data_IF_824523907487
#
_entry.id   IF_824523907487
#
_cell.length_a   1.000
_cell.length_b   1.000
_cell.length_c   1.000
_cell.angle_alpha   90.00
_cell.angle_beta   90.00
_cell.angle_gamma   90.00
#
_symmetry.space_group_name_H-M   'P 1'
#
loop_
_entity.id
_entity.type
_entity.pdbx_description
1 polymer ?
#
# COMPACT_ATOMS: atom_id res chain seq x y z
N UNK A 1 -15.27 -44.36 33.90
CA UNK A 1 -13.70 -44.82 33.66
C UNK A 1 -12.90 -43.43 34.19
N UNK A 2 -12.07 -43.23 35.10
CA UNK A 2 -11.14 -42.63 35.57
C UNK A 2 -10.60 -41.67 34.54
N UNK A 3 -11.27 -40.21 34.58
CA UNK A 3 -10.52 -39.00 33.87
C UNK A 3 -9.73 -38.63 34.32
N UNK A 4 -7.98 -38.96 33.96
CA UNK A 4 -6.74 -38.77 35.28
C UNK A 4 -6.47 -37.18 34.35
N UNK A 5 -6.51 -36.51 35.40
CA UNK A 5 -6.11 -35.15 35.41
C UNK A 5 -5.21 -34.56 33.86
N UNK A 6 -5.70 -33.77 33.03
CA UNK A 6 -5.48 -33.16 31.99
C UNK A 6 -3.87 -32.63 31.61
N UNK A 7 -3.28 -32.73 33.30
CA UNK A 7 -1.53 -32.61 33.29
C UNK A 7 -0.56 -33.93 32.25
N UNK A 8 -1.14 -34.91 32.42
CA UNK A 8 -0.48 -36.38 32.47
C UNK A 8 -0.42 -36.83 30.99
N UNK A 9 -1.66 -36.58 30.15
CA UNK A 9 -1.81 -37.15 28.90
C UNK A 9 -0.66 -36.91 27.73
N UNK A 10 -0.02 -38.37 27.85
CA UNK A 10 0.99 -38.47 26.48
C UNK A 10 0.60 -38.45 25.46
N UNK A 11 2.03 -37.89 24.46
CA UNK A 11 1.55 -37.63 22.87
C UNK A 11 0.98 -39.06 22.04
N UNK A 12 1.25 -40.28 22.78
CA UNK A 12 0.60 -41.17 22.16
C UNK A 12 -0.49 -41.76 22.42
N UNK A 13 -1.07 -41.46 23.87
CA UNK A 13 -2.46 -41.21 24.21
C UNK A 13 -3.39 -40.30 23.34
N UNK A 14 -2.63 -39.24 23.31
CA UNK A 14 -3.42 -38.33 22.58
C UNK A 14 -3.89 -38.82 20.72
N UNK A 15 -3.11 -39.20 20.38
CA UNK A 15 -2.69 -40.01 19.22
C UNK A 15 -3.87 -41.57 19.14
N UNK A 16 -3.54 -42.06 20.09
CA UNK A 16 -4.70 -43.05 20.24
C UNK A 16 -6.23 -42.75 20.17
N UNK A 17 -6.56 -41.63 20.71
CA UNK A 17 -7.89 -41.16 21.26
C UNK A 17 -8.27 -40.77 19.51
N UNK A 18 -7.52 -39.98 18.85
CA UNK A 18 -7.59 -39.23 17.30
C UNK A 18 -8.11 -40.09 16.93
N UNK A 19 -7.08 -41.49 16.61
CA UNK A 19 -7.07 -42.58 15.82
C UNK A 19 -8.25 -43.01 15.96
N UNK A 20 -8.99 -43.72 16.85
CA UNK A 20 -10.42 -43.72 16.85
C UNK A 20 -11.48 -43.08 16.49
N UNK A 21 -11.10 -41.72 16.06
CA UNK A 21 -11.99 -41.15 15.78
C UNK A 21 -13.07 -40.08 16.67
N UNK A 22 -12.48 -40.09 17.97
CA UNK A 22 -13.01 -38.82 18.81
C UNK A 22 -12.72 -37.71 18.42
N UNK A 23 -14.02 -36.97 18.24
CA UNK A 23 -14.06 -35.65 18.14
C UNK A 23 -14.67 -34.86 19.57
N UNK A 24 -14.73 -35.48 20.79
CA UNK A 24 -14.80 -34.79 21.92
C UNK A 24 -14.07 -33.11 22.06
N UNK A 25 -15.12 -32.30 22.43
CA UNK A 25 -14.33 -30.68 22.14
C UNK A 25 -13.36 -31.11 23.64
N UNK A 26 -13.86 -31.75 24.51
CA UNK A 26 -12.75 -32.05 25.70
C UNK A 26 -11.33 -32.51 25.25
N UNK A 27 -11.29 -33.15 24.37
CA UNK A 27 -10.07 -34.07 23.46
C UNK A 27 -9.09 -32.79 23.32
N UNK A 28 -9.87 -31.93 22.37
CA UNK A 28 -9.24 -30.95 21.27
C UNK A 28 -8.80 -29.54 22.67
N UNK A 29 -9.24 -29.33 23.75
CA UNK A 29 -8.87 -28.32 24.73
C UNK A 29 -7.96 -28.86 25.24
N UNK A 30 -7.81 -30.54 26.11
CA UNK A 30 -7.01 -30.63 26.63
C UNK A 30 -5.35 -30.70 25.69
N UNK A 31 -5.83 -31.37 24.55
CA UNK A 31 -4.63 -30.96 23.21
C UNK A 31 -4.14 -30.16 23.43
N UNK A 32 -5.30 -29.10 23.00
CA UNK A 32 -4.72 -27.27 22.63
C UNK A 32 -3.60 -26.85 24.34
N UNK A 33 -4.60 -27.36 25.63
CA UNK A 33 -3.59 -26.65 26.59
C UNK A 33 -2.13 -27.48 26.28
N UNK A 34 -2.08 -28.69 25.97
CA UNK A 34 -0.91 -29.53 26.11
C UNK A 34 0.15 -28.61 25.37
N UNK A 35 -0.04 -28.65 23.93
CA UNK A 35 0.82 -27.90 22.79
C UNK A 35 0.73 -26.58 23.08
N UNK A 36 0.32 -25.66 23.94
CA UNK A 36 0.96 -24.74 24.34
C UNK A 36 1.86 -24.37 25.67
N UNK A 37 1.30 -25.49 26.71
CA UNK A 37 2.46 -25.55 27.75
C UNK A 37 3.47 -26.17 27.82
N UNK A 38 3.54 -27.77 27.21
CA UNK A 38 4.62 -28.52 26.96
C UNK A 38 5.69 -28.00 25.87
N UNK A 39 7.19 -28.52 26.30
CA UNK A 39 8.03 -28.39 25.87
C UNK A 39 7.83 -28.29 24.19
N UNK A 40 8.27 -27.92 23.73
CA UNK A 40 9.07 -27.95 22.06
C UNK A 40 8.97 -29.29 21.53
N UNK A 41 10.07 -30.54 22.77
CA UNK A 41 10.22 -31.61 22.43
C UNK A 41 8.91 -32.92 22.16
N UNK A 42 8.19 -32.05 23.15
CA UNK A 42 6.46 -32.83 23.22
C UNK A 42 5.75 -32.88 21.98
N UNK A 43 5.80 -31.19 21.28
CA UNK A 43 5.30 -31.47 20.00
C UNK A 43 5.38 -31.72 19.10
N UNK A 44 7.10 -31.73 19.19
CA UNK A 44 7.75 -32.79 18.08
C UNK A 44 7.30 -34.04 17.70
N UNK A 45 7.54 -34.73 18.92
CA UNK A 45 6.79 -35.97 19.39
C UNK A 45 5.52 -36.23 18.95
N UNK A 46 4.74 -35.31 19.10
CA UNK A 46 2.89 -35.24 18.95
C UNK A 46 2.79 -34.82 17.08
N UNK A 47 4.20 -34.47 16.40
CA UNK A 47 3.54 -33.91 15.29
C UNK A 47 3.81 -34.72 14.58
N UNK A 48 4.62 -35.78 14.97
CA UNK A 48 5.04 -36.74 13.46
C UNK A 48 3.75 -37.23 12.91
N UNK A 49 3.38 -37.86 13.42
CA UNK A 49 1.95 -38.38 13.19
C UNK A 49 0.39 -37.21 13.38
N UNK A 50 0.60 -36.25 14.35
CA UNK A 50 -0.94 -36.00 15.34
C UNK A 50 -1.12 -34.87 13.96
N UNK A 51 -0.12 -33.74 13.56
CA UNK A 51 -0.59 -33.07 12.57
C UNK A 51 -0.95 -33.83 11.27
N UNK A 52 -0.89 -34.75 10.59
CA UNK A 52 -1.99 -35.49 9.72
C UNK A 52 -3.20 -35.60 10.48
N UNK A 53 -3.28 -36.36 11.46
CA UNK A 53 -4.72 -36.63 12.22
C UNK A 53 -5.94 -35.45 12.12
N UNK A 54 -5.02 -34.57 12.84
CA UNK A 54 -5.88 -33.49 13.09
C UNK A 54 -6.30 -32.80 11.37
N UNK A 55 -5.37 -32.69 10.96
CA UNK A 55 -5.74 -31.98 9.49
C UNK A 55 -7.07 -33.55 8.73
N UNK A 56 -6.90 -34.29 9.10
CA UNK A 56 -8.21 -35.58 8.32
C UNK A 56 -9.40 -34.94 8.86
N UNK A 57 -9.07 -34.92 10.12
CA UNK A 57 -10.20 -34.65 11.14
C UNK A 57 -11.00 -33.19 10.37
N UNK A 58 -10.04 -32.30 10.32
CA UNK A 58 -10.61 -30.61 10.03
C UNK A 58 -10.92 -30.78 8.58
N UNK A 59 -10.55 -31.99 7.86
CA UNK A 59 -10.98 -32.23 6.26
C UNK A 59 -12.30 -33.16 6.24
N UNK A 60 -12.71 -33.79 6.90
CA UNK A 60 -13.91 -34.43 7.28
C UNK A 60 -14.69 -33.66 7.62
N UNK A 61 -14.80 -32.87 8.66
CA UNK A 61 -15.38 -31.80 9.44
C UNK A 61 -16.08 -31.01 8.71
N UNK A 62 -15.27 -30.43 7.13
CA UNK A 62 -15.40 -29.41 6.22
C UNK A 62 -15.96 -30.20 5.07
N UNK A 63 -15.70 -31.29 5.05
CA UNK A 63 -16.69 -32.08 3.68
C UNK A 63 -18.08 -32.05 3.98
N UNK A 64 -18.25 -32.83 5.49
CA UNK A 64 -19.69 -32.61 5.72
C UNK A 64 -20.92 -31.44 4.99
N UNK A 65 -21.85 -32.14 4.07
CA UNK A 65 -23.00 -31.58 3.61
C UNK A 65 -23.55 -30.38 4.35
N UNK A 66 -24.25 -31.44 5.71
CA UNK A 66 -24.95 -30.90 6.44
C UNK A 66 -24.13 -30.53 7.88
N UNK A 67 -23.65 -29.70 8.56
CA UNK A 67 -22.53 -29.20 9.42
C UNK A 67 -23.77 -28.66 10.49
N UNK A 68 -24.00 -29.91 11.47
CA UNK A 68 -24.19 -29.09 12.82
C UNK A 68 -23.67 -28.18 13.82
N UNK A 69 -23.98 -27.53 14.97
CA UNK A 69 -23.73 -26.46 15.61
C UNK A 69 -22.17 -27.26 16.22
N UNK A 70 -22.30 -28.40 16.48
CA UNK A 70 -21.04 -29.34 17.25
C UNK A 70 -19.79 -29.54 16.45
N UNK A 71 -20.23 -29.68 14.81
CA UNK A 71 -18.81 -29.64 14.06
C UNK A 71 -18.58 -28.26 13.52
N UNK A 72 -19.93 -27.59 13.85
CA UNK A 72 -18.47 -26.05 13.22
C UNK A 72 -17.58 -25.78 15.21
N UNK A 73 -18.70 -26.02 15.77
CA UNK A 73 -17.27 -26.18 17.12
C UNK A 73 -15.92 -26.94 17.30
N UNK A 74 -16.28 -28.22 16.60
CA UNK A 74 -15.31 -29.19 16.33
C UNK A 74 -13.93 -28.46 15.50
N UNK A 75 -14.55 -27.78 14.38
CA UNK A 75 -13.76 -27.27 13.29
C UNK A 75 -13.11 -26.31 14.08
N UNK A 76 -13.37 -24.84 14.99
CA UNK A 76 -12.77 -24.13 15.74
C UNK A 76 -11.67 -24.65 16.71
N UNK A 77 -12.26 -25.89 17.62
CA UNK A 77 -11.38 -26.56 18.39
C UNK A 77 -10.53 -27.05 17.74
N UNK A 78 -10.54 -27.75 16.30
CA UNK A 78 -9.36 -28.26 15.58
C UNK A 78 -8.47 -26.94 15.14
N UNK A 79 -9.05 -26.19 14.90
CA UNK A 79 -7.87 -24.79 14.31
C UNK A 79 -7.47 -24.24 15.66
N UNK A 80 -7.75 -24.05 16.39
CA UNK A 80 -7.14 -23.78 17.76
C UNK A 80 -5.87 -24.88 18.34
N UNK A 81 -6.28 -26.15 18.05
CA UNK A 81 -4.52 -26.45 17.99
C UNK A 81 -4.01 -26.43 17.13
N UNK A 82 -4.19 -26.31 15.78
CA UNK A 82 -2.86 -25.92 14.59
C UNK A 82 -2.68 -24.70 14.94
N UNK A 83 -3.27 -23.70 15.63
CA UNK A 83 -2.78 -22.61 16.12
C UNK A 83 -1.86 -22.59 17.44
N UNK A 84 -2.01 -23.47 18.34
CA UNK A 84 -1.15 -23.86 19.28
C UNK A 84 -0.24 -24.35 18.92
N UNK A 85 -0.29 -25.60 17.71
CA UNK A 85 1.29 -26.47 17.16
C UNK A 85 1.87 -25.71 16.45
N UNK A 86 1.24 -24.10 15.59
CA UNK A 86 2.22 -23.37 14.78
C UNK A 86 3.13 -22.39 15.63
N UNK A 87 2.48 -22.12 16.95
CA UNK A 87 3.42 -21.00 17.71
C UNK A 87 4.54 -21.47 18.67
N UNK A 88 5.33 -22.46 17.22
CA UNK A 88 7.09 -22.76 17.32
C UNK A 88 7.89 -23.04 16.23
N UNK A 89 8.98 -22.95 15.90
CA UNK A 89 9.63 -22.59 14.18
C UNK A 89 9.56 -24.24 13.85
N UNK A 90 9.36 -25.25 14.94
CA UNK A 90 9.38 -26.87 14.62
C UNK A 90 7.91 -27.19 13.84
N UNK A 91 6.60 -26.26 14.65
CA UNK A 91 4.96 -26.41 13.89
C UNK A 91 4.97 -25.89 12.86
N UNK A 92 4.98 -24.74 12.75
CA UNK A 92 5.47 -24.14 11.38
C UNK A 92 5.89 -24.74 10.36
N UNK A 93 7.12 -25.02 10.46
CA UNK A 93 7.63 -25.89 9.14
C UNK A 93 6.93 -26.93 9.18
N UNK A 94 6.42 -27.88 10.28
CA UNK A 94 5.25 -29.02 9.62
C UNK A 94 4.28 -28.71 9.20
N UNK A 95 3.72 -27.39 9.14
CA UNK A 95 2.32 -26.76 8.56
C UNK A 95 2.80 -26.82 7.09
N UNK A 96 3.48 -26.12 6.76
CA UNK A 96 4.71 -25.40 5.76
C UNK A 96 4.76 -26.60 4.56
N UNK A 97 5.33 -27.81 5.26
CA UNK A 97 5.52 -29.04 4.52
C UNK A 97 4.53 -29.98 4.28
N UNK A 98 3.36 -29.38 4.58
CA UNK A 98 1.88 -30.48 4.56
C UNK A 98 1.21 -29.94 3.45
N UNK A 99 1.05 -30.78 2.07
CA UNK A 99 0.64 -30.13 1.26
C UNK A 99 -0.69 -29.42 0.73
N UNK A 100 -1.77 -30.23 1.96
CA UNK A 100 -3.05 -29.98 2.23
C UNK A 100 -3.23 -28.86 2.99
N UNK A 101 -2.32 -28.48 4.15
CA UNK A 101 -2.95 -28.16 5.02
C UNK A 101 -3.37 -26.49 4.87
N UNK A 102 -2.22 -25.36 4.43
CA UNK A 102 -3.04 -24.40 3.49
C UNK A 102 -4.20 -24.47 2.71
N UNK A 103 -4.67 -25.24 1.84
CA UNK A 103 -5.86 -25.60 1.30
C UNK A 103 -7.08 -25.68 2.25
N UNK A 104 -7.03 -26.51 3.27
CA UNK A 104 -7.51 -26.74 4.79
C UNK A 104 -7.87 -25.38 5.16
N UNK A 105 -7.04 -24.69 5.55
CA UNK A 105 -6.76 -23.40 6.91
C UNK A 105 -8.23 -22.31 5.45
N UNK A 106 -7.27 -22.42 3.97
CA UNK A 106 -8.23 -21.36 3.44
C UNK A 106 -9.60 -21.75 3.23
N UNK A 107 -10.15 -23.37 3.04
CA UNK A 107 -11.56 -23.65 3.39
C UNK A 107 -12.02 -23.46 4.67
N UNK A 108 -11.40 -23.36 5.65
CA UNK A 108 -12.13 -22.95 6.73
C UNK A 108 -12.07 -21.32 6.97
N UNK A 109 -11.85 -20.70 5.97
CA UNK A 109 -12.28 -18.76 6.37
C UNK A 109 -13.72 -19.21 6.02
N UNK A 110 -14.79 -18.57 6.97
CA UNK A 110 -16.02 -19.00 7.07
C UNK A 110 -16.80 -17.60 7.92
N UNK A 111 -16.93 -16.84 7.17
CA UNK A 111 -17.42 -15.08 7.50
C UNK A 111 -18.95 -15.54 8.61
N UNK A 112 -19.33 -16.48 8.51
CA UNK A 112 -20.49 -16.87 9.68
C UNK A 112 -20.38 -17.77 10.87
N UNK A 113 -18.98 -18.18 10.76
CA UNK A 113 -17.84 -17.94 12.48
C UNK A 113 -16.91 -17.36 12.67
N UNK A 114 -17.24 -16.01 12.73
CA UNK A 114 -15.89 -15.43 13.30
C UNK A 114 -14.95 -15.50 14.16
N UNK A 115 -14.96 -15.88 14.72
CA UNK A 115 -14.30 -16.36 15.68
C UNK A 115 -13.07 -17.24 15.45
N UNK A 116 -13.81 -18.35 14.62
CA UNK A 116 -12.66 -19.55 13.86
C UNK A 116 -11.97 -18.98 12.57
N UNK A 117 -12.76 -17.78 11.99
CA UNK A 117 -12.29 -17.33 10.69
C UNK A 117 -11.19 -16.52 11.42
N UNK A 118 -11.33 -15.57 12.39
CA UNK A 118 -10.43 -14.72 12.85
C UNK A 118 -8.96 -15.40 13.26
N UNK A 119 -8.74 -16.60 13.56
CA UNK A 119 -8.14 -17.52 14.24
C UNK A 119 -7.73 -18.10 12.78
N UNK A 120 -8.27 -18.40 11.86
CA UNK A 120 -7.65 -18.89 10.43
C UNK A 120 -7.05 -17.63 9.70
N UNK A 121 -7.50 -16.59 9.44
CA UNK A 121 -7.02 -15.39 8.80
C UNK A 121 -5.52 -14.45 9.16
N UNK A 122 -5.70 -14.48 10.64
CA UNK A 122 -4.75 -14.88 11.89
C UNK A 122 -3.11 -15.31 11.41
N UNK A 123 -3.18 -17.29 11.26
CA UNK A 123 -2.81 -18.06 10.80
C UNK A 123 -2.27 -17.72 9.79
N UNK A 124 -3.11 -16.90 8.53
CA UNK A 124 -2.74 -17.33 7.22
C UNK A 124 -1.61 -16.14 6.67
N UNK A 125 -1.89 -15.01 7.54
CA UNK A 125 -1.20 -13.96 7.48
C UNK A 125 0.28 -13.91 8.62
N UNK A 126 0.27 -14.51 9.54
CA UNK A 126 1.48 -14.91 10.48
C UNK A 126 2.20 -16.16 9.53
N UNK A 127 1.38 -16.91 8.20
CA UNK A 127 2.64 -17.63 7.55
C UNK A 127 2.75 -16.67 6.42
N UNK A 128 2.16 -15.75 5.47
CA UNK A 128 2.70 -14.88 4.84
C UNK A 128 3.53 -14.12 5.18
N UNK A 129 4.04 -13.46 6.47
CA UNK A 129 4.90 -12.29 6.80
C UNK A 129 5.97 -13.65 7.21
N UNK A 130 6.05 -14.79 7.95
CA UNK A 130 7.38 -15.46 8.33
C UNK A 130 7.54 -16.13 7.46
N UNK A 131 6.89 -16.41 6.55
CA UNK A 131 7.33 -17.86 5.43
C UNK A 131 8.59 -17.26 4.77
N UNK A 132 8.83 -18.49 4.37
CA UNK A 132 10.20 -18.37 3.17
C UNK A 132 9.30 -18.12 1.40
N UNK A 133 10.70 -18.06 0.80
CA UNK A 133 10.30 -17.75 -0.45
C UNK A 133 9.14 -18.90 -1.06
N UNK A 134 8.27 -17.65 -2.39
CA UNK A 134 7.04 -18.85 -2.82
C UNK A 134 6.19 -18.93 -1.79
N UNK A 135 5.93 -18.46 -0.31
CA UNK A 135 5.35 -18.73 0.55
C UNK A 135 3.64 -18.09 0.62
N UNK A 136 3.65 -17.03 0.65
CA UNK A 136 2.95 -16.02 0.24
C UNK A 136 2.21 -16.35 -1.12
N UNK A 137 3.21 -16.89 -2.66
CA UNK A 137 2.25 -17.48 -3.67
C UNK A 137 1.22 -18.80 -2.87
N UNK A 138 1.64 -19.80 -2.44
CA UNK A 138 1.06 -21.13 -2.06
C UNK A 138 -0.13 -20.81 -0.80
N UNK A 139 0.28 -20.03 -0.45
CA UNK A 139 -1.70 -19.59 0.54
C UNK A 139 -2.35 -18.51 -0.50
N UNK A 140 -2.21 -17.59 -1.72
CA UNK A 140 -2.74 -17.43 -2.41
C UNK A 140 -3.45 -18.79 -3.34
N UNK A 141 -2.66 -19.36 -3.78
CA UNK A 141 -3.51 -20.60 -4.38
C UNK A 141 -4.12 -21.39 -3.86
N UNK A 142 -4.09 -21.32 -2.54
CA UNK A 142 -4.97 -22.29 -1.52
C UNK A 142 -6.04 -21.70 -1.17
N UNK A 143 -6.34 -20.09 -1.21
CA UNK A 143 -7.28 -19.39 -1.24
C UNK A 143 -8.18 -18.91 -2.99
N UNK A 144 -7.64 -19.36 -3.50
CA UNK A 144 -7.80 -19.37 -5.33
C UNK A 144 -9.03 -20.59 -5.18
N UNK A 145 -7.92 -21.72 -5.06
CA UNK A 145 -8.72 -23.30 -4.64
C UNK A 145 -10.10 -23.28 -3.89
N UNK A 146 -10.11 -22.35 -2.76
CA UNK A 146 -10.91 -22.52 -2.10
C UNK A 146 -12.03 -21.77 -2.33
N UNK A 147 -12.43 -21.03 -3.37
CA UNK A 147 -12.57 -19.45 -3.88
C UNK A 147 -13.48 -20.48 -4.75
N UNK A 148 -12.70 -21.00 -5.73
CA UNK A 148 -13.18 -22.41 -6.80
C UNK A 148 -14.19 -23.40 -6.69
N UNK A 149 -13.52 -24.46 -5.33
CA UNK A 149 -14.65 -25.04 -4.53
C UNK A 149 -16.13 -24.49 -4.25
N UNK A 150 -16.27 -23.02 -3.95
CA UNK A 150 -17.68 -22.30 -3.68
C UNK A 150 -17.77 -21.70 -4.54
N UNK A 151 -17.62 -21.72 -5.45
CA UNK A 151 -17.96 -20.78 -7.15
C UNK A 151 -18.27 -19.05 -6.39
N UNK A 152 -17.59 -18.76 -5.81
CA UNK A 152 -17.00 -17.35 -5.46
C UNK A 152 -15.71 -17.14 -5.65
N UNK A 153 -15.58 -15.45 -5.88
CA UNK A 153 -14.35 -14.61 -5.74
C UNK A 153 -13.35 -15.65 -4.79
N UNK A 154 -12.52 -15.77 -4.82
CA UNK A 154 -11.46 -16.02 -4.07
C UNK A 154 -10.90 -15.21 -2.68
N UNK A 155 -11.20 -13.36 -2.71
CA UNK A 155 -10.98 -12.90 -1.72
C UNK A 155 -12.74 -12.32 -1.36
N UNK A 156 -13.49 -13.29 -1.55
CA UNK A 156 -15.31 -12.43 -1.13
C UNK A 156 -15.52 -13.07 0.40
N UNK A 157 -14.36 -14.51 1.01
CA UNK A 157 -14.68 -14.54 2.17
C UNK A 157 -14.13 -13.10 3.18
N UNK A 158 -12.99 -13.01 2.93
CA UNK A 158 -12.22 -12.08 3.44
C UNK A 158 -13.05 -10.32 3.43
N UNK A 159 -13.23 -10.12 2.40
CA UNK A 159 -14.18 -9.05 2.80
C UNK A 159 -15.62 -9.05 3.00
N UNK A 160 -16.33 -10.43 3.23
CA UNK A 160 -17.32 -10.03 3.91
C UNK A 160 -16.88 -9.77 5.55
N UNK A 161 -16.00 -10.98 5.63
CA UNK A 161 -15.25 -10.38 7.39
C UNK A 161 -15.16 -9.10 7.58
N UNK A 162 -14.52 -8.30 6.52
CA UNK A 162 -14.28 -6.93 7.00
C UNK A 162 -16.16 -6.34 7.37
N UNK A 163 -16.89 -6.77 6.80
CA UNK A 163 -18.40 -6.50 7.40
C UNK A 163 -19.19 -7.03 8.52
N UNK A 164 -18.45 -7.93 9.09
CA UNK A 164 -18.57 -8.47 10.54
C UNK A 164 -18.92 -7.45 11.59
N UNK A 165 -19.95 -7.44 12.72
CA UNK A 165 -19.62 -6.46 13.69
C UNK A 165 -18.13 -6.58 14.61
N UNK A 166 -17.50 -7.61 14.78
CA UNK A 166 -16.36 -8.20 15.31
C UNK A 166 -15.18 -7.60 14.89
N UNK A 167 -14.91 -6.44 15.63
CA UNK A 167 -13.89 -5.59 15.13
C UNK A 167 -12.51 -6.80 15.30
N UNK A 168 -12.03 -7.56 15.90
CA UNK A 168 -11.09 -8.42 15.67
C UNK A 168 -10.75 -9.21 14.89
N UNK A 169 -12.27 -9.64 13.93
CA UNK A 169 -12.02 -10.30 12.86
C UNK A 169 -11.86 -8.77 11.74
N UNK A 170 -12.44 -7.91 11.69
CA UNK A 170 -12.21 -6.96 11.09
C UNK A 170 -10.99 -6.57 10.78
N UNK A 171 -9.89 -6.11 12.10
CA UNK A 171 -8.76 -6.15 11.70
C UNK A 171 -7.66 -7.52 11.73
N UNK A 172 -8.30 -8.56 11.98
CA UNK A 172 -7.66 -9.85 11.28
C UNK A 172 -7.59 -9.96 9.43
N UNK A 173 -8.90 -9.49 9.13
CA UNK A 173 -9.14 -9.30 7.45
C UNK A 173 -8.16 -8.55 6.54
N UNK A 174 -8.17 -7.54 7.51
CA UNK A 174 -7.46 -6.07 6.85
C UNK A 174 -6.01 -6.54 7.22
N UNK A 175 -5.34 -7.36 7.71
CA UNK A 175 -3.89 -7.87 8.21
C UNK A 175 -3.72 -8.48 7.42
N UNK A 176 -4.46 -10.00 6.87
CA UNK A 176 -4.39 -10.57 5.85
C UNK A 176 -4.28 -10.07 4.55
N UNK A 177 -4.73 -8.86 3.88
CA UNK A 177 -5.18 -8.03 3.30
C UNK A 177 -3.73 -7.11 2.53
N UNK A 178 -3.45 -6.70 4.31
CA UNK A 178 -2.02 -6.17 3.79
C UNK A 178 -0.72 -7.01 3.89
N UNK A 179 -0.81 -8.26 4.35
CA UNK A 179 0.20 -9.22 4.43
C UNK A 179 0.14 -10.00 2.27
N UNK A 180 -1.14 -10.28 1.84
CA UNK A 180 -1.13 -10.27 0.50
C UNK A 180 -0.73 -9.19 -0.35
N UNK A 181 -0.87 -8.12 0.32
CA UNK A 181 -0.72 -7.21 -0.95
C UNK A 181 0.86 -6.15 -0.80
N UNK A 182 1.33 -6.74 0.39
CA UNK A 182 2.62 -6.11 0.66
C UNK A 182 3.68 -6.73 0.61
N UNK A 183 3.71 -7.72 0.60
CA UNK A 183 4.71 -9.19 0.71
C UNK A 183 5.20 -9.20 -0.79
N UNK A 184 4.72 -9.34 -1.90
CA UNK A 184 5.18 -9.49 -3.04
C UNK A 184 6.08 -8.26 -3.46
N UNK A 185 7.19 -8.53 -3.96
CA UNK A 185 8.20 -7.56 -4.21
C UNK A 185 8.01 -7.17 -5.92
N UNK A 186 7.17 -7.71 -6.75
CA UNK A 186 6.51 -7.25 -7.79
C UNK A 186 5.53 -6.28 -7.97
N UNK A 187 5.42 -5.14 -8.46
CA UNK A 187 4.79 -3.85 -8.39
C UNK A 187 3.82 -4.79 -8.77
N UNK A 188 3.73 -4.94 -10.16
CA UNK A 188 2.68 -5.75 -11.16
C UNK A 188 1.81 -6.41 -10.55
N UNK A 189 2.22 -7.37 -9.61
CA UNK A 189 1.85 -8.40 -8.56
C UNK A 189 1.24 -7.81 -7.42
N UNK A 190 1.39 -7.06 -6.74
CA UNK A 190 1.13 -5.98 -5.62
C UNK A 190 0.14 -5.49 -6.14
N UNK A 191 0.01 -4.53 -7.22
CA UNK A 191 -1.21 -3.81 -7.95
C UNK A 191 -2.10 -4.78 -8.27
N UNK A 192 -1.88 -6.10 -8.60
CA UNK A 192 -2.88 -7.14 -9.28
C UNK A 192 -4.12 -7.52 -8.39
N UNK A 193 -2.82 -7.57 -7.02
CA UNK A 193 -4.28 -8.34 -6.17
C UNK A 193 -4.65 -7.14 -5.30
N UNK A 194 -4.14 -5.68 -4.99
CA UNK A 194 -4.96 -4.95 -4.15
C UNK A 194 -6.37 -4.18 -5.37
N UNK A 195 -5.89 -4.00 -6.79
CA UNK A 195 -6.87 -4.01 -7.55
C UNK A 195 -8.14 -4.72 -7.75
N UNK A 196 -7.44 -6.52 -7.84
CA UNK A 196 -8.67 -7.53 -7.11
C UNK A 196 -9.51 -7.49 -6.41
N UNK A 197 -9.24 -6.76 -4.56
CA UNK A 197 -9.70 -6.84 -3.30
C UNK A 197 -10.73 -5.60 -3.55
N UNK A 198 -9.81 -4.34 -4.49
CA UNK A 198 -11.04 -3.16 -4.47
C UNK A 198 -12.16 -3.86 -5.52
N UNK A 199 -11.98 -4.63 -6.31
CA UNK A 199 -13.16 -4.86 -7.26
C UNK A 199 -14.09 -6.10 -6.65
N UNK A 200 -13.69 -6.60 -5.31
CA UNK A 200 -14.13 -7.55 -4.62
C UNK A 200 -15.40 -6.99 -3.85
N UNK A 201 -14.87 -5.41 -3.80
CA UNK A 201 -16.00 -4.65 -2.65
C UNK A 201 -15.12 -4.01 -1.45
N UNK A 202 -13.89 -4.10 -1.46
CA UNK A 202 -13.17 -3.77 -0.84
C UNK A 202 -13.26 -2.16 -0.61
N UNK A 203 -13.52 -1.52 -1.95
CA UNK A 203 -13.48 0.42 -2.47
C UNK A 203 -14.88 0.64 -1.30
N UNK A 204 -15.86 -0.16 -1.00
CA UNK A 204 -17.06 0.39 -0.66
C UNK A 204 -17.52 0.58 0.96
N UNK A 205 -16.31 -0.62 1.30
CA UNK A 205 -16.16 -0.96 2.63
C UNK A 205 -15.24 0.03 3.14
N UNK A 206 -13.74 0.80 2.99
CA UNK A 206 -13.09 1.12 3.80
C UNK A 206 -13.39 2.78 4.13
N UNK A 207 -14.62 3.17 3.73
CA UNK A 207 -14.54 4.68 4.66
C UNK A 207 -15.61 3.94 6.06
N UNK A 208 -16.27 2.72 5.76
CA UNK A 208 -17.17 2.13 6.83
C UNK A 208 -16.13 2.27 8.05
N UNK A 209 -14.91 1.74 7.60
CA UNK A 209 -13.70 0.79 8.50
C UNK A 209 -13.64 1.72 9.25
N UNK A 210 -12.63 3.04 8.55
CA UNK A 210 -12.09 4.17 8.85
C UNK A 210 -12.81 4.84 9.62
N UNK A 211 -14.27 4.90 10.17
CA UNK A 211 -14.88 5.32 11.15
C UNK A 211 -14.82 4.44 12.62
N UNK A 212 -14.84 3.56 12.21
CA UNK A 212 -14.52 2.94 13.91
C UNK A 212 -13.60 3.27 14.68
N UNK A 213 -13.65 3.68 15.64
CA UNK A 213 -12.86 3.66 16.69
C UNK A 213 -12.26 2.70 17.28
N UNK A 214 -10.80 2.23 16.58
CA UNK A 214 -10.07 1.17 16.83
C UNK A 214 -8.29 1.30 16.77
N UNK A 215 -7.65 1.53 17.02
CA UNK A 215 -6.29 1.89 17.23
C UNK A 215 -5.55 0.70 16.10
N UNK A 216 -5.99 -0.65 16.60
CA UNK A 216 -5.57 -2.02 15.90
C UNK A 216 -6.24 -1.58 14.05
N UNK A 217 -7.18 -1.50 14.21
CA UNK A 217 -7.90 -1.29 12.78
C UNK A 217 -6.97 -0.15 11.86
N UNK A 218 -7.39 1.56 12.67
CA UNK A 218 -6.41 2.35 12.54
C UNK A 218 -5.14 1.86 12.15
N UNK A 219 -3.78 1.48 12.44
CA UNK A 219 -2.99 0.84 11.89
C UNK A 219 -3.18 0.13 11.05
N UNK A 220 -3.68 -1.21 10.60
CA UNK A 220 -3.91 -1.82 9.80
C UNK A 220 -4.32 -0.88 8.08
N UNK A 221 -5.03 0.24 8.41
CA UNK A 221 -5.62 1.29 7.54
C UNK A 221 -4.67 1.56 6.97
N UNK A 222 -4.02 2.23 7.96
CA UNK A 222 -2.69 3.41 7.19
C UNK A 222 -2.14 2.65 6.80
N UNK A 223 -1.31 0.79 7.37
CA UNK A 223 -0.12 0.64 5.98
C UNK A 223 -0.74 0.42 5.27
N UNK A 224 -2.39 0.00 4.87
CA UNK A 224 -2.37 -0.42 3.23
C UNK A 224 -2.65 1.13 2.84
N UNK A 225 -2.99 2.01 3.33
CA UNK A 225 -2.66 3.17 2.61
C UNK A 225 -1.16 3.63 2.03
N UNK A 226 -0.34 3.62 2.86
CA UNK A 226 1.03 4.32 2.91
C UNK A 226 1.80 3.13 1.80
N UNK A 227 1.05 2.07 2.09
CA UNK A 227 1.86 1.03 0.64
C UNK A 227 1.31 1.15 -0.70
N UNK A 228 -0.04 1.56 -1.00
CA UNK A 228 -1.07 1.67 -1.78
C UNK A 228 -0.57 3.26 -2.31
N UNK A 229 0.27 4.32 -1.81
CA UNK A 229 1.07 5.71 -2.02
C UNK A 229 2.47 5.44 -2.44
N UNK A 230 2.78 4.11 -1.78
CA UNK A 230 4.15 3.75 -2.37
C UNK A 230 4.41 3.34 -3.72
N UNK A 231 3.49 2.02 -3.90
CA UNK A 231 3.13 1.69 -5.29
C UNK A 231 3.09 2.82 -6.10
N UNK A 232 1.61 3.40 -5.95
CA UNK A 232 1.54 4.45 -6.87
C UNK A 232 2.80 5.59 -6.89
N UNK A 233 3.72 5.93 -6.25
CA UNK A 233 5.17 6.77 -6.61
C UNK A 233 5.89 5.71 -7.80
N UNK A 234 6.15 4.50 -7.03
CA UNK A 234 7.01 3.57 -7.75
C UNK A 234 5.99 3.04 -9.32
N UNK A 235 4.65 3.94 -9.66
CA UNK A 235 4.23 3.07 -11.33
C UNK A 235 4.60 4.18 -12.04
N UNK A 236 4.32 6.18 -10.99
CA UNK A 236 4.92 6.73 -11.58
C UNK A 236 6.46 7.17 -11.98
N UNK A 237 7.24 6.36 -11.03
CA UNK A 237 8.82 6.41 -11.54
C UNK A 237 9.17 5.27 -12.53
N UNK A 238 8.39 4.42 -13.10
CA UNK A 238 8.47 3.50 -13.77
C UNK A 238 7.62 3.77 -15.45
N UNK A 239 7.09 4.71 -15.05
CA UNK A 239 5.73 5.15 -16.62
C UNK A 239 7.04 6.39 -16.69
N UNK A 240 7.40 7.22 -15.76
CA UNK A 240 8.01 8.44 -16.22
C UNK A 240 9.34 7.84 -16.56
N UNK A 241 9.96 6.82 -17.17
CA UNK A 241 11.31 6.67 -17.79
C UNK A 241 12.42 8.05 -17.29
N UNK A 242 13.16 7.55 -16.24
CA UNK A 242 14.25 8.77 -15.71
C UNK A 242 15.50 9.26 -16.96
N UNK A 243 15.54 8.69 -18.22
CA UNK A 243 15.68 9.25 -19.63
C UNK A 243 14.92 9.97 -20.03
N UNK A 244 13.82 10.09 -19.98
CA UNK A 244 12.79 11.48 -20.26
C UNK A 244 13.15 12.55 -19.92
N UNK A 245 14.36 13.25 -20.26
CA UNK A 245 15.32 14.57 -19.44
C UNK A 245 14.69 15.81 -20.47
N UNK A 246 14.17 15.40 -21.62
CA UNK A 246 13.53 16.58 -22.20
C UNK A 246 11.92 16.00 -22.75
N UNK A 247 11.09 17.32 -23.15
CA UNK A 247 9.70 17.27 -23.58
C UNK A 247 9.52 16.52 -24.86
N UNK A 248 10.81 16.59 -25.59
CA UNK A 248 10.61 15.63 -26.66
C UNK A 248 10.57 14.60 -26.89
N UNK A 249 11.29 13.85 -26.09
CA UNK A 249 11.35 12.38 -25.54
C UNK A 249 10.10 11.70 -25.16
N UNK A 250 9.46 12.73 -24.35
CA UNK A 250 8.40 12.12 -23.47
C UNK A 250 6.64 12.25 -24.69
N UNK A 251 7.47 13.03 -25.50
CA UNK A 251 6.28 13.47 -26.79
C UNK A 251 6.69 12.15 -27.46
N UNK A 252 7.64 12.33 -27.76
CA UNK A 252 7.76 10.67 -28.99
C UNK A 252 7.12 9.74 -28.34
N UNK A 253 7.50 9.57 -26.65
CA UNK A 253 6.68 8.31 -25.99
C UNK A 253 5.60 8.24 -26.25
N UNK A 254 4.71 8.82 -25.07
CA UNK A 254 3.48 9.50 -25.56
C UNK A 254 2.91 9.22 -26.69
N UNK A 255 3.20 9.94 -28.07
CA UNK A 255 2.40 9.52 -29.13
C UNK A 255 2.83 8.20 -29.80
N UNK A 256 4.10 7.20 -29.63
CA UNK A 256 4.35 5.86 -29.71
C UNK A 256 3.03 5.25 -28.98
N UNK A 257 2.84 5.76 -27.71
CA UNK A 257 1.61 4.57 -27.14
C UNK A 257 0.35 4.62 -27.96
N UNK A 258 0.14 6.05 -28.28
CA UNK A 258 -1.29 6.43 -28.70
C UNK A 258 -1.23 6.29 -30.21
N UNK A 259 -0.51 5.57 -30.98
CA UNK A 259 -0.49 5.96 -32.58
C UNK A 259 -0.97 4.45 -32.79
N UNK A 260 -1.88 4.59 -33.91
CA UNK A 260 -2.77 3.89 -34.71
C UNK A 260 -3.78 3.22 -33.25
N UNK A 261 -4.34 3.89 -32.46
CA UNK A 261 -5.19 3.38 -31.82
C UNK A 261 -6.20 4.80 -31.30
N UNK A 262 -7.46 4.29 -30.83
CA UNK A 262 -8.69 5.22 -30.86
C UNK A 262 -8.42 6.35 -29.70
N UNK A 263 -7.18 6.17 -29.05
CA UNK A 263 -6.65 7.38 -28.53
C UNK A 263 -5.83 8.19 -28.54
N UNK A 264 -5.26 8.47 -30.10
CA UNK A 264 -4.77 9.34 -31.23
C UNK A 264 -5.19 10.22 -31.70
N UNK A 265 -6.61 10.59 -31.72
CA UNK A 265 -7.38 11.98 -32.33
C UNK A 265 -7.72 12.49 -30.64
N UNK A 266 -7.33 12.03 -29.74
CA UNK A 266 -7.96 12.53 -28.41
C UNK A 266 -6.68 13.54 -28.38
N UNK A 267 -5.78 12.56 -28.37
CA UNK A 267 -4.18 13.30 -27.82
C UNK A 267 -3.62 14.83 -28.66
N UNK A 268 -4.06 14.32 -30.32
CA UNK A 268 -3.94 15.52 -31.12
C UNK A 268 -4.95 16.47 -30.77
N UNK A 269 -6.21 16.43 -30.16
CA UNK A 269 -7.00 17.39 -29.55
C UNK A 269 -6.38 18.11 -28.53
N UNK A 270 -5.80 17.20 -27.52
CA UNK A 270 -5.41 17.89 -26.41
C UNK A 270 -4.29 18.91 -26.79
N UNK A 271 -3.28 18.55 -27.61
CA UNK A 271 -1.93 19.32 -27.87
C UNK A 271 -2.85 20.71 -28.87
N UNK A 272 -3.47 20.38 -29.33
CA UNK A 272 -4.33 21.51 -30.24
C UNK A 272 -5.21 22.58 -29.02
N UNK A 273 -5.73 22.14 -28.10
CA UNK A 273 -5.93 23.16 -27.24
C UNK A 273 -5.32 23.82 -26.48
N UNK A 274 -3.78 23.37 -26.07
CA UNK A 274 -2.61 23.63 -25.77
C UNK A 274 -2.37 24.68 -26.52
N UNK A 275 -2.35 24.88 -27.54
CA UNK A 275 -1.78 25.47 -28.85
C UNK A 275 -2.72 27.26 -28.64
N UNK A 276 -4.37 26.69 -28.22
CA UNK A 276 -4.95 27.47 -27.93
C UNK A 276 -5.09 28.58 -26.98
N UNK A 277 -4.24 28.14 -25.98
CA UNK A 277 -4.02 29.14 -24.73
C UNK A 277 -3.70 30.05 -25.01
N UNK A 278 -4.13 31.20 -24.23
CA UNK A 278 -4.06 32.86 -24.72
C UNK A 278 -2.02 33.02 -24.53
N UNK A 279 -1.76 33.97 -25.46
CA UNK A 279 -0.25 34.20 -25.37
C UNK A 279 0.41 35.22 -24.63
N UNK A 280 0.05 35.03 -23.51
CA UNK A 280 -0.09 36.06 -22.03
C UNK A 280 1.12 35.94 -21.24
N UNK A 281 2.07 36.37 -20.83
CA UNK A 281 3.24 35.95 -20.12
C UNK A 281 2.97 35.66 -18.98
N UNK A 282 1.85 36.17 -18.34
CA UNK A 282 1.29 36.10 -16.56
C UNK A 282 0.21 34.75 -16.41
N UNK A 283 -0.78 34.73 -18.06
CA UNK A 283 -1.78 34.10 -17.80
C UNK A 283 -1.39 32.81 -18.42
N UNK A 284 -0.06 32.54 -19.08
CA UNK A 284 -0.28 31.10 -19.83
C UNK A 284 0.90 30.21 -18.96
N UNK A 285 1.35 30.39 -18.25
CA UNK A 285 2.01 29.39 -17.03
C UNK A 285 0.91 29.46 -16.21
N UNK A 286 0.32 30.02 -15.89
CA UNK A 286 -1.22 29.46 -14.82
C UNK A 286 -1.93 28.47 -15.56
N UNK A 287 -2.41 28.53 -16.71
CA UNK A 287 -2.98 27.49 -17.28
C UNK A 287 -2.76 26.43 -17.56
N UNK A 288 -1.08 26.31 -18.10
CA UNK A 288 -0.18 25.12 -17.99
C UNK A 288 -0.55 24.48 -16.68
N UNK A 289 -0.43 25.20 -15.43
CA UNK A 289 -0.26 24.63 -13.92
C UNK A 289 -1.63 24.21 -13.86
N UNK A 290 -2.99 25.05 -14.33
CA UNK A 290 -3.84 23.98 -13.99
C UNK A 290 -4.08 22.64 -14.42
N UNK A 291 -3.93 22.60 -16.20
CA UNK A 291 -3.86 22.08 -16.92
C UNK A 291 -2.82 20.73 -16.64
N UNK A 292 -1.62 20.77 -15.57
CA UNK A 292 -0.67 19.95 -15.03
C UNK A 292 -1.66 19.08 -13.76
N UNK A 293 -2.22 20.03 -13.13
CA UNK A 293 -2.72 20.12 -11.73
C UNK A 293 -3.84 18.52 -11.92
N UNK A 294 -5.17 19.54 -13.18
CA UNK A 294 -5.92 18.75 -13.58
C UNK A 294 -5.94 16.96 -14.02
N UNK A 295 -4.53 17.06 -15.11
CA UNK A 295 -4.24 15.91 -15.93
C UNK A 295 -3.47 14.77 -14.71
N UNK A 296 -2.77 15.34 -13.67
CA UNK A 296 -2.12 14.49 -12.36
C UNK A 296 -3.25 14.19 -11.66
N UNK A 297 -4.64 15.03 -11.79
CA UNK A 297 -5.34 14.19 -10.75
C UNK A 297 -6.31 12.94 -11.37
N UNK A 298 -6.28 13.50 -12.57
CA UNK A 298 -7.16 12.82 -13.59
C UNK A 298 -6.49 11.07 -13.82
N UNK A 299 -4.94 11.30 -14.25
CA UNK A 299 -3.99 9.92 -14.33
C UNK A 299 -3.86 9.30 -12.77
N UNK A 300 -3.84 10.24 -12.01
CA UNK A 300 -2.75 9.44 -10.41
C UNK A 300 -4.37 9.38 -9.45
N UNK A 301 -5.61 9.39 -10.18
CA UNK A 301 -6.81 9.60 -9.43
C UNK A 301 -7.02 8.08 -8.48
N UNK A 302 -7.03 8.22 -7.20
CA UNK A 302 -6.73 6.29 -6.37
C UNK A 302 -7.86 5.52 -7.06
N UNK A 303 -6.80 4.47 -7.23
CA UNK A 303 -7.62 3.47 -7.07
C UNK A 303 -6.81 2.15 -8.52
N UNK A 304 -5.85 2.80 -9.10
CA UNK A 304 -5.68 1.63 -10.00
C UNK A 304 -6.65 0.74 -10.76
N UNK A 305 -7.81 1.77 -10.99
CA UNK A 305 -8.77 1.14 -11.58
C UNK A 305 -9.26 2.19 -12.24
N UNK A 306 -9.68 1.84 -13.63
CA UNK A 306 -10.56 3.31 -14.64
C UNK A 306 -11.31 4.05 -13.86
N UNK A 307 -10.81 5.45 -14.42
CA UNK A 307 -11.78 6.15 -13.47
C UNK A 307 -12.93 6.01 -14.42
N UNK A 308 -14.07 5.52 -13.12
CA UNK A 308 -15.72 5.63 -13.63
C UNK A 308 -16.00 6.73 -13.69
N UNK A 309 -16.33 7.60 -14.87
CA UNK A 309 -17.12 8.71 -15.16
C UNK A 309 -18.44 7.98 -15.16
N UNK A 310 -19.17 7.48 -14.36
CA UNK A 310 -20.62 7.11 -14.18
C UNK A 310 -20.92 7.73 -13.20
N UNK A 311 -20.28 7.94 -12.65
CA UNK A 311 -20.82 8.46 -11.03
C UNK A 311 -20.47 9.98 -10.87
N UNK A 312 -19.82 10.94 -11.53
CA UNK A 312 -19.57 12.43 -11.67
C UNK A 312 -20.80 13.46 -12.78
N UNK A 313 -21.63 13.34 -11.68
CA UNK A 313 -21.44 15.20 -11.42
C UNK A 313 -20.97 16.05 -10.41
N UNK A 314 -19.92 16.25 -11.23
CA UNK A 314 -18.93 17.70 -10.48
C UNK A 314 -17.23 17.03 -11.25
N UNK A 315 -16.98 17.73 -12.25
CA UNK A 315 -16.00 18.74 -11.89
C UNK A 315 -16.78 20.58 -11.67
N UNK A 316 -16.80 20.22 -10.57
CA UNK A 316 -17.34 21.50 -9.73
C UNK A 316 -15.99 22.38 -9.10
N UNK A 317 -15.05 22.52 -9.75
CA UNK A 317 -14.18 23.02 -9.52
C UNK A 317 -14.87 24.76 -10.05
N UNK A 318 -14.71 25.36 -8.84
CA UNK A 318 -14.66 27.13 -9.50
C UNK A 318 -13.38 27.25 -9.88
N UNK A 319 -13.04 27.27 -10.77
CA UNK A 319 -11.88 28.15 -11.84
C UNK A 319 -11.35 29.35 -10.96
N UNK A 320 -12.53 29.92 -10.98
CA UNK A 320 -12.56 31.07 -10.67
C UNK A 320 -11.43 31.42 -9.19
N UNK A 321 -11.83 30.79 -8.24
CA UNK A 321 -10.93 31.47 -6.93
C UNK A 321 -9.57 30.69 -7.26
N UNK A 322 -9.64 29.66 -7.97
CA UNK A 322 -8.19 28.71 -7.91
C UNK A 322 -6.68 29.39 -9.03
N UNK A 323 -8.16 30.31 -9.87
CA UNK A 323 -7.48 31.58 -11.17
C UNK A 323 -6.90 32.63 -9.82
N UNK A 324 -7.85 33.48 -8.81
CA UNK A 324 -7.73 34.21 -8.60
C UNK A 324 -6.32 33.85 -7.66
N UNK A 325 -6.33 32.75 -6.51
CA UNK A 325 -5.32 32.70 -5.94
C UNK A 325 -3.68 31.96 -6.72
N UNK A 326 -4.08 31.44 -7.90
CA UNK A 326 -2.82 31.38 -8.64
C UNK A 326 -2.07 32.86 -9.52
N UNK A 327 -3.32 34.20 -9.91
CA UNK A 327 -2.77 35.00 -10.24
C UNK A 327 -2.29 35.76 -8.97
N UNK A 328 -2.99 35.62 -7.76
CA UNK A 328 -2.50 36.57 -6.73
C UNK A 328 -0.63 35.91 -6.36
N UNK A 329 -0.32 34.88 -6.62
CA UNK A 329 0.87 33.82 -6.19
C UNK A 329 1.69 34.43 -7.44
N UNK A 330 1.62 34.39 -8.65
CA UNK A 330 2.20 34.57 -9.92
C UNK A 330 2.50 36.14 -9.57
N UNK A 331 1.87 37.19 -9.46
CA UNK A 331 2.21 38.52 -8.97
C UNK A 331 2.98 38.73 -7.84
N UNK A 332 2.62 37.85 -6.77
CA UNK A 332 3.76 38.27 -5.74
C UNK A 332 4.91 37.44 -6.33
N UNK A 333 5.76 36.95 -7.10
CA UNK A 333 6.75 35.78 -7.81
C UNK A 333 7.49 37.23 -8.33
N UNK A 334 6.73 37.11 -8.95
CA UNK A 334 6.84 38.72 -10.43
C UNK A 334 7.52 39.50 -9.36
N UNK A 335 6.85 40.26 -8.38
CA UNK A 335 7.30 41.73 -7.35
C UNK A 335 8.18 41.22 -6.48
N UNK A 336 9.02 39.93 -6.48
CA UNK A 336 9.97 39.53 -5.42
C UNK A 336 11.05 39.67 -6.32
N UNK A 337 11.00 39.38 -7.66
CA UNK A 337 11.82 38.93 -9.45
C UNK A 337 12.36 40.48 -9.24
N UNK A 338 10.88 41.40 -9.84
CA UNK A 338 11.54 42.52 -9.95
C UNK A 338 12.67 43.47 -8.75
N UNK A 339 11.81 43.21 -7.65
CA UNK A 339 12.49 43.53 -6.18
C UNK A 339 14.05 43.27 -6.42
N UNK A 340 13.96 42.23 -6.53
CA UNK A 340 15.62 41.67 -6.81
C UNK A 340 16.16 41.92 -7.37
N UNK A 341 15.64 42.17 -8.78
CA UNK A 341 16.41 43.00 -10.15
C UNK A 341 17.02 44.63 -9.90
N UNK A 342 15.86 45.26 -9.24
CA UNK A 342 15.89 46.84 -9.02
C UNK A 342 17.09 46.71 -7.81
N UNK A 343 17.54 45.59 -6.57
CA UNK A 343 18.22 45.44 -5.82
C UNK A 343 19.45 45.55 -6.99
N UNK A 344 19.96 44.13 -7.89
CA UNK A 344 20.81 44.87 -8.49
C UNK A 344 21.56 45.52 -9.39
N UNK A 345 20.51 46.28 -9.83
CA UNK A 345 20.97 47.80 -10.51
C UNK A 345 21.13 48.74 -9.57
N UNK A 346 20.52 48.64 -8.22
CA UNK A 346 21.00 49.44 -7.69
C UNK A 346 22.59 49.65 -7.15
N UNK A 347 22.67 47.76 -6.79
CA UNK A 347 24.24 48.32 -6.16
C UNK A 347 25.02 48.10 -6.97
N UNK A 348 24.62 47.85 -8.53
CA UNK A 348 25.19 48.33 -9.64
C UNK A 348 26.06 49.68 -9.94
N UNK A 349 24.97 50.28 -9.81
CA UNK A 349 24.91 51.72 -9.48
C UNK A 349 25.60 52.74 -8.44
N UNK A 350 25.46 51.85 -7.39
CA UNK A 350 26.59 52.48 -6.10
C UNK A 350 28.23 52.34 -6.87
N UNK A 351 27.98 50.55 -7.09
CA UNK A 351 29.63 50.00 -7.03
C UNK A 351 30.21 51.36 -8.47
N UNK A 352 29.42 51.51 -9.42
CA UNK A 352 30.04 52.68 -10.24
C UNK A 352 30.41 53.77 -9.75
N UNK A 353 29.65 54.23 -8.80
CA UNK A 353 29.87 55.81 -8.01
C UNK A 353 30.83 55.48 -7.67
N UNK A 354 31.24 54.77 -6.83
CA UNK A 354 32.35 54.83 -5.82
C UNK A 354 33.51 54.29 -6.97
N UNK A 355 33.08 53.58 -7.81
CA UNK A 355 34.55 53.40 -8.51
C UNK A 355 34.97 55.14 -9.27
N UNK A 356 33.76 55.54 -9.66
CA UNK A 356 34.01 56.73 -10.15
C UNK A 356 34.77 58.17 -9.48
N UNK A 357 33.78 58.01 -8.06
CA UNK A 357 34.97 58.91 -7.21
C UNK A 357 36.26 58.63 -6.85
N UNK A 358 36.39 56.95 -6.82
CA UNK A 358 38.15 57.29 -6.91
C UNK A 358 38.82 57.34 -8.06
N UNK A 359 38.59 57.05 -8.81
CA UNK A 359 39.17 57.79 -9.85
C UNK A 359 38.79 59.28 -10.30
N UNK A 360 37.97 60.15 -9.96
CA UNK A 360 38.10 61.85 -9.83
C UNK A 360 39.40 62.00 -8.25
N UNK A 361 39.10 61.24 -7.64
CA UNK A 361 40.45 61.72 -6.29
C UNK A 361 41.71 61.24 -6.95
N UNK A 362 42.12 60.11 -7.92
CA UNK A 362 43.15 59.81 -8.31
C UNK A 362 43.43 60.86 -9.56
N UNK A 363 42.36 61.73 -10.07
CA UNK A 363 42.50 62.66 -11.04
C UNK A 363 43.05 63.84 -10.20
N UNK A 364 41.98 64.50 -9.30
CA UNK A 364 42.56 65.42 -8.13
C UNK A 364 43.91 65.37 -7.74
N UNK A 365 44.64 64.53 -7.20
CA UNK A 365 45.73 64.19 -6.81
C UNK A 365 47.17 64.26 -7.95
N UNK A 366 46.56 63.72 -9.04
CA UNK A 366 47.32 63.89 -10.31
C UNK A 366 47.30 65.72 -10.69
N UNK A 367 46.46 66.41 -10.46
CA UNK A 367 46.16 67.65 -10.93
C UNK A 367 47.40 68.55 -9.75
N UNK A 368 47.08 68.00 -8.56
CA UNK A 368 47.86 68.58 -7.46
C UNK A 368 49.16 68.52 -7.68
N UNK A 369 50.17 66.89 -7.86
CA UNK A 369 51.43 66.82 -8.06
C UNK A 369 51.69 67.72 -9.37
N UNK A 370 50.71 68.12 -10.57
CA UNK A 370 51.58 68.83 -11.54
C UNK A 370 51.37 70.41 -11.51
N UNK A 371 50.79 70.93 -10.29
CA UNK A 371 50.43 72.07 -10.00
C UNK A 371 51.65 72.34 -9.23
N UNK A 372 51.96 71.31 -8.33
CA UNK A 372 53.45 71.64 -7.32
C UNK A 372 54.21 71.29 -8.28
N UNK A 373 54.89 71.09 -9.39
CA UNK A 373 55.46 71.04 -10.37
C UNK A 373 55.71 72.10 -11.31
N UNK A 374 54.78 72.37 -11.48
CA UNK A 374 54.45 73.78 -12.24
C UNK A 374 55.24 74.87 -11.22
N UNK A 375 54.45 74.39 -10.10
CA UNK A 375 54.87 75.86 -9.02
C UNK A 375 56.62 75.84 -9.01
N UNK A 376 57.12 74.65 -8.64
CA UNK A 376 58.65 74.25 -8.39
C UNK A 376 59.52 75.22 -9.56
N UNK A 377 58.57 74.81 -11.16
CA UNK A 377 59.62 75.19 -12.01
C UNK A 377 59.53 76.40 -11.96
N UNK A 378 58.61 77.04 -11.55
CA UNK A 378 59.02 78.74 -11.47
C UNK A 378 59.16 79.20 -10.81
N UNK A 379 60.06 78.96 -9.63
CA UNK A 379 60.52 78.65 -8.36
C UNK A 379 62.17 78.60 -9.05
N UNK A 380 62.84 78.29 -9.28
CA UNK A 380 64.19 77.81 -10.49
C UNK A 380 64.09 79.21 -11.32
#
# INVERSE_FOLDING_TARGET
GSLKSSHQISPQEFLSELKSGATDERLFDSLRVSLTSKPVSWVQSFGHEGLGLLLDILERLLHKKHQDKVDKRSQHKVIQCLKAFMNNKYGLERILGEEKSLALLARAMDPHQPAMMTDVVKLLSAICIVGEENTMEKVLEAITGAGERKETSRFSPIVQGLTDRSVQLQVACMQLINALVTSPDELDFRLHIRNEFMRCGLREILPTLGAIRNEALDIQLKVFEEHKEEDMMEVVRVLLNPACTDAGDVFNTVYSLVKDTAAEMYFLSILQHLMLIRNDYFVRPQYFKIIEECVSQIVLHRSGTDPDFSYRKRLDVDFSHLLEVCVDKARADEYEQRALELAQKFDEEIMGRQDALAQLLKKEEKINELEAEVHAFRSQ
#
